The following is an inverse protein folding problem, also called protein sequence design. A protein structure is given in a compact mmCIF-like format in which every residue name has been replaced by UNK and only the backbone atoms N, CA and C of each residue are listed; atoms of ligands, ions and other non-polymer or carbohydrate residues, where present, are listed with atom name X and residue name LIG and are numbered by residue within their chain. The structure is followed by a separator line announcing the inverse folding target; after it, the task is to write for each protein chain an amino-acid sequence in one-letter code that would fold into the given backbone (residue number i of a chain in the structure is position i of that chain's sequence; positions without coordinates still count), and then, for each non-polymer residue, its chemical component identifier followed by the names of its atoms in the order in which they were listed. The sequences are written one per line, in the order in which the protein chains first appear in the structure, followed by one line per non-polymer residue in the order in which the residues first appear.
data_IF_676738846607
#
_entry.id   IF_676738846607
#
_cell.length_a   1.000
_cell.length_b   1.000
_cell.length_c   1.000
_cell.angle_alpha   90.00
_cell.angle_beta   90.00
_cell.angle_gamma   90.00
#
_symmetry.space_group_name_H-M   'P 1'
#
loop_
_entity.id
_entity.type
_entity.pdbx_description
1 polymer ?
#
# COMPACT_ATOMS: atom_id res chain seq x y z
N UNK A 1 17.50 -41.10 -85.96
CA UNK A 1 18.28 -40.96 -84.79
C UNK A 1 17.92 -39.09 -84.46
N UNK A 2 17.18 -39.27 -83.74
CA UNK A 2 17.11 -37.55 -83.25
C UNK A 2 17.08 -37.51 -82.15
N UNK A 3 18.16 -37.25 -81.16
CA UNK A 3 18.16 -37.19 -79.46
C UNK A 3 17.15 -36.01 -79.06
N UNK A 4 16.58 -36.75 -77.86
CA UNK A 4 15.83 -36.07 -76.61
C UNK A 4 17.01 -36.51 -75.44
N UNK A 5 17.37 -35.11 -74.52
CA UNK A 5 17.91 -35.55 -73.31
C UNK A 5 17.13 -34.97 -72.67
N UNK A 6 16.26 -35.54 -71.77
CA UNK A 6 15.26 -36.02 -70.61
C UNK A 6 16.04 -34.83 -69.16
N UNK A 7 15.89 -33.64 -69.17
CA UNK A 7 15.91 -32.66 -67.59
C UNK A 7 15.49 -33.23 -66.74
N UNK A 8 16.09 -33.65 -65.46
CA UNK A 8 15.91 -33.42 -64.13
C UNK A 8 15.49 -32.27 -63.43
N UNK A 9 13.72 -32.00 -62.66
CA UNK A 9 13.95 -30.57 -61.71
C UNK A 9 14.55 -30.78 -60.56
N UNK A 10 15.00 -30.46 -60.11
CA UNK A 10 15.84 -29.77 -58.96
C UNK A 10 14.47 -29.52 -58.27
N UNK A 11 13.96 -30.27 -56.83
CA UNK A 11 13.06 -29.78 -56.02
C UNK A 11 13.83 -29.03 -54.80
N UNK A 12 13.94 -27.75 -54.92
CA UNK A 12 14.38 -26.53 -53.52
C UNK A 12 13.19 -26.99 -52.55
N UNK A 13 13.03 -27.73 -51.22
CA UNK A 13 12.05 -28.10 -50.57
C UNK A 13 12.30 -26.61 -49.83
N UNK A 14 11.57 -25.15 -49.31
CA UNK A 14 12.27 -24.28 -48.94
C UNK A 14 11.82 -24.56 -47.48
N UNK A 15 12.54 -23.81 -46.77
CA UNK A 15 11.91 -24.82 -44.74
C UNK A 15 11.45 -23.05 -44.62
N UNK A 16 10.13 -23.08 -44.37
CA UNK A 16 8.97 -22.18 -43.88
C UNK A 16 10.05 -21.69 -42.58
N UNK A 17 10.56 -20.92 -42.42
CA UNK A 17 10.60 -20.10 -41.21
C UNK A 17 9.21 -19.78 -40.10
N UNK A 18 8.96 -21.00 -39.26
CA UNK A 18 7.72 -20.39 -37.98
C UNK A 18 8.05 -19.30 -37.70
N UNK A 19 7.76 -17.67 -38.07
CA UNK A 19 8.06 -16.67 -37.01
C UNK A 19 6.98 -17.30 -35.75
N UNK A 20 7.61 -17.48 -34.55
CA UNK A 20 7.51 -17.16 -33.27
C UNK A 20 6.47 -16.19 -32.84
N UNK A 21 4.86 -16.48 -32.92
CA UNK A 21 4.41 -15.26 -32.17
C UNK A 21 5.17 -15.02 -31.04
N UNK A 22 5.17 -13.54 -30.50
CA UNK A 22 5.64 -14.03 -29.30
C UNK A 22 4.24 -13.25 -28.50
N UNK A 23 3.93 -14.19 -27.42
CA UNK A 23 2.78 -13.73 -26.46
C UNK A 23 2.18 -12.52 -26.40
N UNK A 24 1.08 -12.63 -27.24
CA UNK A 24 0.46 -11.44 -27.05
C UNK A 24 -0.17 -11.07 -25.63
N UNK A 25 1.10 -9.81 -25.48
CA UNK A 25 1.18 -8.36 -23.61
C UNK A 25 -0.26 -8.16 -24.02
N UNK A 26 -1.10 -8.69 -22.83
CA UNK A 26 -2.29 -7.96 -23.16
C UNK A 26 -2.02 -6.41 -23.06
N UNK A 27 -3.27 -5.83 -23.52
CA UNK A 27 -3.02 -4.43 -23.38
C UNK A 27 -3.65 -3.90 -22.28
N UNK A 28 -2.87 -2.53 -21.49
CA UNK A 28 -3.31 -1.99 -20.66
C UNK A 28 -4.64 -1.41 -20.81
N UNK A 29 -6.19 -1.61 -19.87
CA UNK A 29 -6.87 -0.94 -19.85
C UNK A 29 -6.68 0.42 -19.51
N UNK A 30 -6.40 1.85 -20.33
CA UNK A 30 -5.80 3.30 -20.00
C UNK A 30 -6.80 4.23 -19.38
N UNK A 31 -6.96 3.99 -18.09
CA UNK A 31 -7.89 5.30 -17.46
C UNK A 31 -7.06 6.76 -17.08
N UNK A 32 -7.84 7.33 -18.48
CA UNK A 32 -7.55 8.88 -18.25
C UNK A 32 -8.62 9.59 -17.22
N UNK A 33 -7.80 10.63 -15.85
CA UNK A 33 -8.38 11.07 -15.02
C UNK A 33 -9.53 12.26 -15.86
N UNK A 34 -10.43 12.26 -14.64
CA UNK A 34 -11.91 12.84 -15.47
C UNK A 34 -11.42 13.97 -14.34
N UNK A 35 -11.37 14.70 -13.11
CA UNK A 35 -11.41 14.93 -12.28
C UNK A 35 -9.74 15.45 -11.87
N UNK A 36 -9.47 16.89 -10.95
CA UNK A 36 -8.54 16.77 -10.25
C UNK A 36 -8.81 16.19 -9.27
N UNK A 37 -7.10 15.75 -8.26
CA UNK A 37 -6.86 15.84 -7.41
C UNK A 37 -7.09 16.25 -6.14
N UNK A 38 -8.36 15.54 -5.07
CA UNK A 38 -8.97 16.15 -4.28
C UNK A 38 -8.83 15.28 -2.99
N UNK A 39 -8.08 15.83 -1.81
CA UNK A 39 -7.79 15.62 -0.35
C UNK A 39 -8.75 16.02 0.38
N UNK A 40 -8.71 14.85 1.55
CA UNK A 40 -9.38 14.86 2.65
C UNK A 40 -8.69 15.14 3.86
N UNK A 41 -9.15 16.03 4.67
CA UNK A 41 -8.35 16.18 6.22
C UNK A 41 -9.60 15.44 6.94
N UNK A 42 -9.33 14.42 7.13
CA UNK A 42 -10.27 13.67 8.00
C UNK A 42 -9.67 13.92 9.89
N UNK A 43 -10.33 13.74 10.76
CA UNK A 43 -10.03 13.70 11.97
C UNK A 43 -8.91 12.48 12.15
N UNK A 44 -8.56 10.92 11.59
CA UNK A 44 -8.08 9.82 12.08
C UNK A 44 -7.28 9.79 10.19
N UNK A 45 -7.91 10.36 9.56
CA UNK A 45 -7.12 9.57 7.91
C UNK A 45 -7.07 10.98 6.93
N UNK A 46 -5.61 11.33 6.80
CA UNK A 46 -5.64 11.81 4.92
C UNK A 46 -5.74 11.06 4.25
N UNK A 47 -6.62 10.70 2.71
CA UNK A 47 -7.31 10.50 1.83
C UNK A 47 -7.59 11.50 0.84
N UNK A 48 -6.59 11.08 -0.27
CA UNK A 48 -6.30 11.76 -1.61
C UNK A 48 -7.12 10.91 -2.64
N UNK A 49 -7.98 11.72 -3.33
CA UNK A 49 -8.57 10.47 -4.38
C UNK A 49 -9.15 11.67 -5.67
N UNK A 50 -8.97 10.53 -6.61
CA UNK A 50 -9.21 10.85 -7.92
C UNK A 50 -10.19 10.30 -8.73
N UNK A 51 -11.04 10.74 -9.94
CA UNK A 51 -11.98 10.00 -10.73
C UNK A 51 -11.00 9.81 -11.56
N UNK A 52 -11.37 8.87 -12.44
CA UNK A 52 -11.03 8.23 -14.06
C UNK A 52 -11.99 7.75 -15.12
N UNK A 53 -12.00 7.97 -16.13
CA UNK A 53 -12.96 7.63 -17.26
C UNK A 53 -14.50 7.83 -16.60
N UNK A 54 -15.21 7.95 -17.58
CA UNK A 54 -16.72 8.65 -17.92
C UNK A 54 -17.81 7.60 -17.42
N UNK A 55 -19.28 8.34 -17.30
CA UNK A 55 -20.11 7.63 -17.53
C UNK A 55 -20.41 6.13 -16.54
N UNK A 56 -20.17 5.32 -16.85
CA UNK A 56 -20.64 3.51 -16.58
C UNK A 56 -19.15 3.10 -16.31
N UNK A 57 -18.43 3.75 -16.66
CA UNK A 57 -17.05 3.14 -17.01
C UNK A 57 -15.78 4.42 -15.73
N UNK A 58 -16.51 4.46 -14.75
CA UNK A 58 -16.02 5.61 -13.52
C UNK A 58 -15.23 5.01 -12.42
N UNK A 59 -14.17 4.84 -12.48
CA UNK A 59 -12.65 4.65 -11.48
C UNK A 59 -12.67 5.41 -10.44
N UNK A 60 -12.66 5.08 -9.25
CA UNK A 60 -11.76 6.03 -8.14
C UNK A 60 -10.22 5.21 -7.88
N UNK A 61 -9.48 6.44 -7.94
CA UNK A 61 -8.05 6.10 -6.87
C UNK A 61 -7.86 6.77 -5.63
N UNK A 62 -7.56 5.85 -5.47
CA UNK A 62 -7.83 6.67 -3.77
C UNK A 62 -6.58 6.81 -3.00
N UNK A 63 -5.74 7.53 -2.71
CA UNK A 63 -4.24 6.92 -1.56
C UNK A 63 -4.64 7.65 -0.54
N UNK A 64 -4.45 6.72 0.79
CA UNK A 64 -4.56 6.78 1.99
C UNK A 64 -3.72 7.13 3.13
N UNK A 65 -3.64 7.59 4.26
CA UNK A 65 -2.70 7.87 5.04
C UNK A 65 -3.50 7.94 6.44
N UNK A 66 -3.33 6.73 7.52
CA UNK A 66 -3.56 7.25 8.53
C UNK A 66 -2.70 7.95 10.08
N UNK A 67 -1.30 8.30 9.76
CA UNK A 67 -0.25 9.06 10.33
C UNK A 67 1.36 9.16 9.00
N UNK A 68 1.83 9.87 9.58
CA UNK A 68 2.87 10.28 8.47
C UNK A 68 3.68 8.92 8.20
N UNK A 69 3.78 8.75 6.97
CA UNK A 69 4.72 7.81 6.72
C UNK A 69 4.84 7.90 4.77
N UNK A 70 6.19 6.94 4.80
CA UNK A 70 6.67 6.83 3.50
C UNK A 70 6.02 5.90 2.38
N UNK A 71 4.93 5.12 2.73
CA UNK A 71 3.89 4.72 2.77
C UNK A 71 2.73 4.67 2.51
N UNK A 72 1.91 4.38 1.39
CA UNK A 72 0.13 4.61 1.32
C UNK A 72 -0.74 3.40 1.33
N UNK A 73 -1.95 3.77 1.79
CA UNK A 73 -2.60 2.56 1.47
C UNK A 73 -3.33 3.11 -0.06
N UNK A 74 -3.31 1.96 -0.74
CA UNK A 74 -4.42 2.72 -2.11
C UNK A 74 -5.40 1.68 -2.46
N UNK A 75 -6.68 2.71 -2.70
CA UNK A 75 -7.61 2.00 -3.15
C UNK A 75 -8.02 2.50 -4.81
N UNK A 76 -8.25 0.94 -5.24
CA UNK A 76 -8.82 1.22 -6.69
C UNK A 76 -10.29 0.64 -7.01
N UNK A 77 -11.24 1.22 -7.73
CA UNK A 77 -12.60 0.76 -7.55
C UNK A 77 -13.03 1.16 -8.88
N UNK A 78 -13.91 0.47 -9.23
CA UNK A 78 -14.63 0.58 -10.46
C UNK A 78 -15.05 -0.70 -11.25
N UNK A 79 -15.36 -0.57 -12.43
CA UNK A 79 -16.08 -2.51 -13.37
C UNK A 79 -14.88 -3.37 -13.70
N UNK A 80 -13.84 -2.22 -13.60
CA UNK A 80 -12.32 -2.98 -14.32
C UNK A 80 -12.20 -3.97 -12.61
N UNK A 81 -13.25 -3.97 -11.88
CA UNK A 81 -12.37 -4.72 -10.80
C UNK A 81 -13.03 -5.90 -10.33
N UNK A 82 -14.42 -6.00 -11.11
CA UNK A 82 -15.39 -7.14 -10.74
C UNK A 82 -14.64 -7.90 -10.92
N UNK A 83 -13.82 -8.86 -11.33
CA UNK A 83 -12.82 -9.91 -11.67
C UNK A 83 -11.82 -10.27 -10.87
N UNK A 84 -11.69 -9.17 -10.10
CA UNK A 84 -10.43 -9.87 -9.23
C UNK A 84 -10.63 -10.32 -8.02
N UNK A 85 -9.94 -11.57 -7.57
CA UNK A 85 -9.93 -12.50 -6.38
C UNK A 85 -9.15 -11.68 -5.43
N UNK A 86 -9.75 -12.01 -4.17
CA UNK A 86 -9.53 -11.71 -2.75
C UNK A 86 -7.78 -12.17 -3.04
N UNK A 87 -6.87 -11.25 -2.09
CA UNK A 87 -5.50 -12.54 -1.54
C UNK A 87 -4.74 -12.93 -2.75
N UNK A 88 -5.20 -12.73 -4.21
CA UNK A 88 -4.61 -13.10 -5.41
C UNK A 88 -2.97 -12.43 -5.83
N UNK A 89 -1.69 -13.09 -6.03
CA UNK A 89 -1.17 -12.52 -6.93
C UNK A 89 -1.19 -11.46 -7.43
N UNK A 90 -1.10 -10.13 -6.85
CA UNK A 90 -1.51 -9.02 -8.21
C UNK A 90 0.16 -7.75 -8.47
N UNK A 91 0.22 -7.69 -9.57
CA UNK A 91 1.59 -6.95 -9.70
C UNK A 91 1.10 -5.58 -9.46
N UNK A 92 1.79 -5.09 -9.07
CA UNK A 92 1.91 -2.94 -8.85
C UNK A 92 3.25 -2.65 -9.70
N UNK A 93 2.71 -1.30 -10.06
CA UNK A 93 3.33 -0.34 -11.27
C UNK A 93 3.65 0.76 -10.98
N UNK A 94 4.24 1.46 -11.09
CA UNK A 94 4.19 3.35 -11.46
C UNK A 94 4.93 3.91 -12.26
N UNK A 95 5.22 2.74 -13.22
CA UNK A 95 6.09 3.47 -13.99
C UNK A 95 6.78 2.31 -14.69
N UNK A 96 7.26 2.69 -16.18
CA UNK A 96 7.72 1.10 -17.21
C UNK A 96 9.29 0.68 -16.62
N UNK A 97 10.11 1.52 -15.95
CA UNK A 97 11.12 1.42 -15.57
C UNK A 97 10.88 0.50 -13.83
N UNK A 98 9.80 0.91 -13.36
CA UNK A 98 9.78 0.63 -12.04
C UNK A 98 9.88 -1.16 -11.53
N UNK A 99 10.19 -1.23 -10.58
CA UNK A 99 10.86 -3.18 -10.58
C UNK A 99 9.35 -3.39 -10.40
N UNK A 100 9.56 -4.84 -9.99
CA UNK A 100 7.97 -5.22 -10.12
C UNK A 100 7.44 -5.68 -8.69
N UNK A 101 6.67 -5.07 -8.63
CA UNK A 101 5.85 -5.32 -6.87
C UNK A 101 5.29 -6.32 -7.27
N UNK A 102 5.05 -7.98 -6.16
CA UNK A 102 3.89 -8.48 -6.12
C UNK A 102 3.21 -8.68 -4.83
N UNK A 103 2.09 -8.23 -4.64
CA UNK A 103 1.43 -8.21 -3.28
C UNK A 103 0.01 -8.57 -3.99
N UNK A 104 -0.86 -9.43 -2.30
CA UNK A 104 -1.87 -9.62 -2.24
C UNK A 104 -2.81 -8.84 -1.29
N UNK A 105 -3.48 -8.06 -2.46
CA UNK A 105 -4.51 -7.02 -2.16
C UNK A 105 -5.95 -8.22 -1.87
N UNK A 106 -6.77 -6.92 -0.76
CA UNK A 106 -7.99 -7.12 -0.71
C UNK A 106 -9.15 -6.82 -1.43
N UNK A 107 -10.19 -7.72 -1.66
CA UNK A 107 -11.20 -7.49 -2.56
C UNK A 107 -12.35 -6.58 -1.54
N UNK A 108 -12.67 -5.70 -2.01
CA UNK A 108 -13.99 -4.91 -1.13
C UNK A 108 -15.04 -3.80 -2.72
N UNK A 109 -15.46 -2.90 -1.32
CA UNK A 109 -16.30 -2.47 -2.46
C UNK A 109 -16.01 -0.77 -1.90
N UNK A 110 -16.06 0.08 -2.62
CA UNK A 110 -16.25 1.74 -2.85
C UNK A 110 -17.58 2.04 -2.97
N UNK A 111 -18.78 2.30 -2.05
CA UNK A 111 -19.73 2.99 -2.53
C UNK A 111 -20.44 3.09 -3.78
N UNK A 112 -20.57 3.83 -4.58
CA UNK A 112 -21.65 3.99 -5.90
C UNK A 112 -20.13 3.78 -6.85
N UNK A 113 -18.61 3.27 -6.72
CA UNK A 113 -18.35 3.22 -7.46
C UNK A 113 -17.87 1.11 -7.57
N UNK A 114 -18.22 1.00 -6.95
CA UNK A 114 -18.87 -0.90 -6.98
C UNK A 114 -17.51 -1.73 -6.49
N UNK A 115 -17.16 -2.43 -7.00
CA UNK A 115 -15.57 -3.21 -6.75
C UNK A 115 -14.80 -2.85 -6.46
N UNK A 116 -13.96 -2.86 -5.21
CA UNK A 116 -12.77 -2.34 -5.26
C UNK A 116 -11.49 -3.52 -4.93
N UNK A 117 -10.20 -2.97 -5.26
CA UNK A 117 -8.98 -4.00 -4.91
C UNK A 117 -8.34 -2.65 -3.89
N UNK A 118 -8.00 -3.37 -2.67
CA UNK A 118 -7.17 -2.54 -1.45
C UNK A 118 -5.81 -3.38 -1.22
N UNK A 119 -4.94 -2.30 -1.46
CA UNK A 119 -3.71 -2.29 -1.32
C UNK A 119 -3.54 -1.62 0.37
N UNK A 120 -3.28 -2.32 1.61
CA UNK A 120 -3.16 -1.58 3.25
C UNK A 120 -1.89 -0.95 3.35
N UNK A 121 -0.63 -1.40 2.47
CA UNK A 121 0.30 -0.55 2.11
C UNK A 121 1.09 -0.34 0.89
N UNK A 122 0.97 0.01 0.49
CA UNK A 122 2.37 0.40 -0.73
C UNK A 122 3.50 1.41 -0.63
N UNK A 123 4.61 1.11 -0.87
CA UNK A 123 5.99 1.59 -1.02
C UNK A 123 5.75 2.25 -2.61
N UNK A 124 6.39 3.71 -2.84
CA UNK A 124 6.54 3.85 -4.33
C UNK A 124 7.72 4.23 -4.51
N UNK A 125 8.33 3.81 -3.48
CA UNK A 125 10.18 3.50 -3.72
C UNK A 125 10.01 1.55 -4.88
N UNK A 126 11.25 1.69 -5.25
CA UNK A 126 11.34 0.34 -6.21
C UNK A 126 11.90 -0.50 -4.93
N UNK A 127 11.92 -0.28 -4.04
CA UNK A 127 12.73 -0.83 -3.37
C UNK A 127 11.46 -1.72 -2.19
N UNK A 128 11.57 -2.83 -2.66
CA UNK A 128 10.96 -3.58 -1.41
C UNK A 128 11.33 -3.23 -0.10
N UNK A 129 10.22 -2.92 0.73
CA UNK A 129 10.45 -2.53 2.08
C UNK A 129 11.32 -3.95 2.29
N UNK A 130 12.30 -4.45 2.88
CA UNK A 130 12.93 -5.57 3.51
C UNK A 130 11.63 -5.85 4.57
N UNK A 131 11.70 -7.13 4.87
CA UNK A 131 11.15 -7.73 5.69
C UNK A 131 11.52 -7.37 7.23
N UNK A 132 10.40 -7.04 7.71
CA UNK A 132 10.39 -6.76 9.48
C UNK A 132 11.35 -7.83 9.79
N UNK A 133 12.70 -8.10 10.01
CA UNK A 133 13.46 -8.94 10.94
C UNK A 133 13.40 -8.02 12.46
N UNK A 134 13.30 -8.57 13.10
CA UNK A 134 13.58 -7.71 14.46
C UNK A 134 14.82 -6.93 14.86
N UNK A 135 16.08 -7.36 14.11
CA UNK A 135 17.02 -7.28 13.79
C UNK A 135 17.72 -6.13 12.71
N UNK A 136 17.11 -5.36 12.16
CA UNK A 136 17.59 -4.40 11.09
C UNK A 136 16.77 -3.17 12.08
N UNK A 137 18.00 -2.87 13.37
CA UNK A 137 18.06 -1.30 13.46
C UNK A 137 18.31 0.11 13.25
N UNK A 138 18.17 -0.06 11.21
CA UNK A 138 17.53 1.21 11.01
C UNK A 138 17.12 1.86 11.62
N UNK A 139 17.40 2.99 12.74
CA UNK A 139 16.98 4.32 13.14
C UNK A 139 16.10 5.21 12.22
N UNK A 140 15.12 4.56 11.87
CA UNK A 140 14.48 5.68 10.88
C UNK A 140 13.77 6.81 11.73
N UNK A 141 13.88 8.01 11.21
CA UNK A 141 12.82 9.06 11.61
C UNK A 141 11.66 9.03 12.36
N UNK A 142 11.65 9.53 13.43
CA UNK A 142 9.96 9.80 14.29
C UNK A 142 8.76 9.90 12.61
N UNK A 143 9.32 10.45 12.19
CA UNK A 143 8.10 10.98 10.91
C UNK A 143 8.81 10.99 9.72
N UNK A 144 8.42 9.83 8.89
CA UNK A 144 8.40 9.18 7.35
C UNK A 144 7.76 10.16 6.49
N UNK A 145 7.91 10.29 5.38
CA UNK A 145 6.96 10.96 4.02
C UNK A 145 7.21 10.66 3.26
N UNK A 146 5.80 10.65 2.72
CA UNK A 146 6.10 10.58 0.68
C UNK A 146 6.92 11.08 0.39
N UNK A 147 8.39 11.27 -0.62
CA UNK A 147 9.10 11.38 -0.97
C UNK A 147 8.77 12.24 -1.97
N UNK A 148 9.18 13.10 -2.37
CA UNK A 148 8.64 14.29 -3.93
C UNK A 148 9.01 13.43 -4.93
N UNK A 149 10.48 13.02 -4.80
CA UNK A 149 11.58 12.42 -5.66
C UNK A 149 10.64 11.13 -6.36
N UNK A 150 10.31 10.25 -5.25
CA UNK A 150 9.63 9.16 -5.86
C UNK A 150 8.15 9.28 -6.38
N UNK A 151 8.21 10.52 -5.73
CA UNK A 151 6.32 10.77 -6.53
C UNK A 151 6.72 11.29 -8.21
N UNK A 152 7.73 12.27 -8.35
CA UNK A 152 7.98 12.50 -9.68
C UNK A 152 8.62 11.39 -10.84
N UNK A 153 8.99 10.12 -10.22
CA UNK A 153 8.97 9.57 -11.35
C UNK A 153 7.76 8.55 -11.82
N UNK A 154 6.82 8.35 -10.95
CA UNK A 154 5.34 8.28 -11.00
C UNK A 154 5.01 8.50 -12.25
N UNK A 155 4.78 7.62 -13.36
CA UNK A 155 3.99 8.24 -14.85
C UNK A 155 2.63 7.83 -14.96
N UNK A 156 2.27 6.68 -13.80
CA UNK A 156 0.60 6.05 -13.90
C UNK A 156 0.83 4.80 -12.66
N UNK A 157 -0.35 4.51 -12.47
CA UNK A 157 -0.63 3.41 -11.09
C UNK A 157 -1.26 2.27 -12.09
N UNK A 158 -0.37 0.87 -12.15
CA UNK A 158 -1.42 0.56 -12.98
C UNK A 158 -1.10 -1.20 -12.06
N UNK A 159 -2.12 -1.42 -12.23
CA UNK A 159 -2.22 -3.00 -11.41
C UNK A 159 -2.99 -4.53 -12.49
N UNK A 160 -2.03 -5.07 -12.35
CA UNK A 160 -2.30 -6.49 -12.56
C UNK A 160 -2.84 -7.96 -12.17
N UNK A 161 -3.93 -8.42 -12.39
CA UNK A 161 -3.84 -9.37 -12.00
C UNK A 161 -4.35 -10.80 -13.40
N UNK A 162 -3.29 -11.53 -12.98
CA UNK A 162 -3.27 -12.72 -14.65
C UNK A 162 -2.97 -11.91 -15.46
N UNK A 163 -4.00 -12.20 -16.86
CA UNK A 163 -3.42 -10.94 -18.38
C UNK A 163 -4.43 -9.92 -17.88
N UNK A 164 -5.21 -9.35 -16.83
CA UNK A 164 -5.80 -7.92 -16.81
C UNK A 164 -5.03 -7.14 -15.71
N UNK A 165 -5.05 -6.09 -17.40
CA UNK A 165 -3.91 -4.68 -16.42
C UNK A 165 -5.07 -3.64 -17.05
N UNK A 166 -4.61 -2.95 -15.64
CA UNK A 166 -5.62 -1.56 -15.58
C UNK A 166 -4.55 -0.44 -15.05
N UNK A 167 -4.51 0.37 -15.89
CA UNK A 167 -3.15 1.56 -15.67
C UNK A 167 -4.54 3.03 -15.06
N UNK A 168 -4.41 3.63 -14.35
CA UNK A 168 -4.67 4.66 -14.17
C UNK A 168 -3.45 5.86 -14.85
N UNK A 169 -4.11 7.03 -15.32
CA UNK A 169 -3.10 7.49 -16.13
C UNK A 169 -2.89 8.76 -15.39
N UNK A 170 -2.27 8.53 -14.00
CA UNK A 170 -1.95 9.42 -12.45
C UNK A 170 -1.27 10.63 -13.47
N UNK A 171 0.11 10.52 -14.01
CA UNK A 171 1.05 11.39 -14.20
C UNK A 171 1.90 11.36 -13.06
N UNK A 172 2.64 12.55 -12.73
CA UNK A 172 3.69 12.77 -11.45
C UNK A 172 2.97 12.69 -10.32
N UNK A 173 2.97 12.37 -9.20
CA UNK A 173 2.47 12.28 -7.65
C UNK A 173 3.03 13.61 -6.96
N UNK A 174 4.45 14.28 -7.56
CA UNK A 174 5.04 15.17 -6.86
C UNK A 174 3.75 16.06 -6.18
N UNK A 175 3.22 16.63 -6.32
CA UNK A 175 2.07 17.49 -5.61
C UNK A 175 0.91 16.90 -4.83
N UNK A 176 0.89 15.73 -5.32
CA UNK A 176 -0.18 15.00 -4.93
C UNK A 176 0.79 14.72 -3.14
N UNK A 177 1.67 13.94 -3.14
CA UNK A 177 3.04 13.70 -2.13
C UNK A 177 2.85 14.80 -1.04
N UNK A 178 3.56 16.14 -1.35
CA UNK A 178 3.58 17.09 -0.58
C UNK A 178 2.54 17.74 0.14
N UNK A 179 1.18 17.42 -0.72
CA UNK A 179 -0.14 17.77 0.13
C UNK A 179 -0.59 17.04 1.17
N UNK A 180 -0.50 15.27 1.06
CA UNK A 180 -0.55 13.75 1.69
C UNK A 180 0.13 14.21 2.51
N UNK A 181 1.76 14.56 2.62
CA UNK A 181 2.79 15.03 4.25
C UNK A 181 2.27 16.23 4.52
N UNK A 182 1.80 17.28 3.91
CA UNK A 182 0.93 18.33 5.07
C UNK A 182 0.09 17.93 5.82
N UNK A 183 -0.83 17.01 5.16
CA UNK A 183 -2.35 16.38 5.49
C UNK A 183 -1.80 15.78 6.79
N UNK A 184 -1.09 14.82 6.64
CA UNK A 184 -0.64 14.00 7.74
C UNK A 184 0.18 14.61 8.65
N UNK A 185 1.54 15.78 8.58
CA UNK A 185 1.91 16.34 9.65
C UNK A 185 0.60 17.30 10.66
N UNK A 186 -0.03 17.61 9.96
CA UNK A 186 -1.59 18.09 10.63
C UNK A 186 -2.14 17.36 12.01
N UNK A 187 -2.39 16.26 11.18
CA UNK A 187 -2.70 15.22 12.19
C UNK A 187 -1.67 14.63 13.44
N UNK A 188 -0.18 14.66 12.97
CA UNK A 188 0.51 14.56 14.11
C UNK A 188 0.69 15.81 15.31
N UNK A 189 0.29 17.08 14.70
CA UNK A 189 -0.25 18.64 15.53
C UNK A 189 -1.47 18.10 16.37
N UNK A 190 -2.45 17.57 16.23
CA UNK A 190 -3.39 17.42 16.57
C UNK A 190 -3.21 16.00 18.09
N UNK A 191 -2.46 15.29 17.29
CA UNK A 191 -1.90 14.38 18.61
C UNK A 191 -1.29 15.47 19.70
N UNK A 192 -0.43 16.71 20.06
CA UNK A 192 -0.52 17.25 20.41
C UNK A 192 1.46 16.75 19.95
N UNK A 193 2.01 16.57 19.02
CA UNK A 193 3.47 16.11 18.54
C UNK A 193 3.47 17.80 17.81
N UNK A 194 5.20 17.44 17.76
CA UNK A 194 6.00 18.87 16.68
C UNK A 194 6.59 17.86 15.63
N UNK A 195 5.79 17.88 14.47
CA UNK A 195 6.46 17.38 13.03
C UNK A 195 7.95 17.81 12.54
N UNK A 196 8.14 18.63 12.89
CA UNK A 196 9.23 19.32 12.40
C UNK A 196 10.46 18.65 13.37
N UNK A 197 10.88 18.66 14.56
CA UNK A 197 10.98 17.66 15.65
C UNK A 197 11.21 16.28 15.32
N UNK A 198 10.25 15.47 15.09
CA UNK A 198 10.30 14.25 14.57
C UNK A 198 10.58 14.30 13.41
N UNK A 199 10.80 14.98 12.07
CA UNK A 199 11.42 14.74 10.93
C UNK A 199 12.24 14.29 11.00
N UNK A 200 13.35 15.93 11.99
CA UNK A 200 14.60 15.51 12.26
C UNK A 200 15.49 14.58 13.23
N UNK A 201 14.50 13.89 13.83
CA UNK A 201 14.26 13.00 14.68
C UNK A 201 15.83 11.85 14.35
N UNK A 202 16.19 11.45 15.50
CA UNK A 202 17.49 10.44 15.18
C UNK A 202 16.93 9.28 15.10
N UNK A 203 15.91 8.58 15.79
CA UNK A 203 14.67 7.61 15.83
C UNK A 203 13.59 7.56 16.44
N UNK A 204 12.66 6.94 15.79
CA UNK A 204 11.58 7.09 16.46
C UNK A 204 11.37 5.78 17.65
N UNK A 205 10.29 5.45 17.96
CA UNK A 205 9.84 5.25 19.15
C UNK A 205 10.23 3.51 19.06
N UNK A 206 10.73 2.50 19.56
CA UNK A 206 10.77 0.78 19.23
C UNK A 206 10.26 0.13 20.19
N UNK A 207 9.13 -0.66 20.24
CA UNK A 207 8.43 -1.64 20.51
C UNK A 207 9.48 -2.38 21.56
N UNK A 208 9.25 -2.31 23.23
CA UNK A 208 10.35 -3.36 23.43
C UNK A 208 9.61 -4.89 23.75
N UNK A 209 10.08 -6.19 23.71
CA UNK A 209 9.51 -7.28 23.74
C UNK A 209 7.69 -7.55 22.58
N UNK A 210 8.35 -7.16 21.13
CA UNK A 210 7.16 -7.10 20.59
C UNK A 210 6.76 -8.50 20.18
N UNK A 211 7.27 -9.92 20.25
CA UNK A 211 6.73 -10.55 20.43
C UNK A 211 5.90 -11.17 21.50
N UNK A 212 6.50 -10.86 22.94
CA UNK A 212 5.44 -11.21 24.50
C UNK A 212 3.72 -10.15 23.61
N UNK A 213 4.16 -9.13 23.13
CA UNK A 213 2.68 -8.18 22.90
C UNK A 213 1.96 -8.62 21.88
N UNK A 214 2.42 -9.38 20.64
CA UNK A 214 1.96 -9.91 19.28
C UNK A 214 1.08 -11.35 20.57
N UNK A 215 1.87 -11.80 20.94
CA UNK A 215 1.33 -13.12 21.21
C UNK A 215 0.24 -12.68 22.36
N UNK A 216 0.17 -11.55 23.20
CA UNK A 216 -0.71 -11.27 24.04
C UNK A 216 -2.18 -10.60 23.27
N UNK A 217 -1.68 -9.99 22.28
CA UNK A 217 -2.81 -9.62 21.41
C UNK A 217 -3.66 -10.59 20.76
N UNK A 218 -2.97 -11.64 20.30
CA UNK A 218 -3.52 -12.82 19.64
C UNK A 218 -4.65 -13.59 20.58
N UNK A 219 -3.90 -13.89 22.11
CA UNK A 219 -4.82 -14.74 23.21
C UNK A 219 -5.70 -14.24 23.32
N UNK A 220 -6.02 -12.71 23.44
CA UNK A 220 -6.70 -12.30 23.64
C UNK A 220 -7.94 -11.88 22.47
N UNK A 221 -7.74 -12.53 21.41
CA UNK A 221 -8.41 -12.75 19.80
C UNK A 221 -10.01 -12.81 20.69
N UNK A 222 -11.17 -11.81 20.47
CA UNK A 222 -12.86 -12.08 20.39
C UNK A 222 -13.00 -13.41 20.09
N UNK A 223 -13.42 -14.35 20.79
CA UNK A 223 -13.53 -15.52 20.50
C UNK A 223 -15.35 -15.26 20.09
N UNK A 224 -16.11 -14.50 19.91
CA UNK A 224 -17.38 -14.26 18.88
C UNK A 224 -16.75 -14.05 17.41
N UNK A 225 -15.93 -13.57 17.83
CA UNK A 225 -15.28 -13.01 16.11
C UNK A 225 -14.37 -13.98 15.39
N UNK A 226 -14.15 -15.22 16.52
CA UNK A 226 -12.82 -16.22 15.87
C UNK A 226 -14.43 -17.41 15.60
N UNK A 227 -14.89 -17.32 16.35
CA UNK A 227 -16.38 -18.70 16.18
C UNK A 227 -17.08 -18.35 14.25
N UNK A 228 -17.25 -17.44 13.86
CA UNK A 228 -17.31 -16.67 12.74
C UNK A 228 -16.13 -16.83 11.45
N UNK A 229 -14.96 -17.13 12.07
CA UNK A 229 -14.35 -16.35 10.92
C UNK A 229 -14.43 -15.17 10.53
N UNK A 230 -14.42 -14.20 11.14
CA UNK A 230 -14.23 -12.76 10.69
C UNK A 230 -12.59 -12.28 10.91
N UNK A 231 -12.37 -11.70 9.90
CA UNK A 231 -11.17 -11.41 9.48
C UNK A 231 -11.40 -9.59 9.39
N UNK A 232 -10.03 -8.59 9.99
CA UNK A 232 -10.34 -7.60 9.64
C UNK A 232 -8.68 -6.72 9.89
N UNK A 233 -8.47 -5.25 9.16
CA UNK A 233 -7.97 -4.78 9.35
C UNK A 233 -8.03 -3.52 10.40
N UNK A 234 -6.92 -3.49 11.32
CA UNK A 234 -7.00 -2.50 12.04
C UNK A 234 -5.83 -1.64 12.29
N UNK A 235 -6.10 -0.13 12.23
CA UNK A 235 -5.04 0.68 12.30
C UNK A 235 -4.81 1.39 13.80
N UNK A 236 -3.60 0.89 14.27
CA UNK A 236 -3.29 1.61 15.57
C UNK A 236 -1.89 2.21 15.75
N UNK A 237 -2.39 3.19 16.48
CA UNK A 237 -1.36 4.27 16.89
C UNK A 237 -1.07 4.52 18.22
N UNK A 238 0.05 4.79 18.32
CA UNK A 238 0.08 4.88 20.03
C UNK A 238 1.08 6.30 19.89
N UNK A 239 0.73 6.91 20.93
CA UNK A 239 1.72 8.02 21.45
C UNK A 239 2.34 7.56 22.95
N UNK A 240 4.07 7.95 22.64
CA UNK A 240 4.89 7.62 23.46
C UNK A 240 5.73 8.60 24.20
N UNK A 241 5.84 8.24 25.32
CA UNK A 241 6.32 9.73 25.97
C UNK A 241 7.98 9.41 25.86
N UNK A 242 8.79 10.57 26.44
CA UNK A 242 10.12 10.44 26.60
C UNK A 242 10.36 9.56 27.41
N UNK A 243 9.92 8.78 28.12
CA UNK A 243 9.89 7.71 29.41
C UNK A 243 10.04 6.26 28.57
N UNK A 244 9.01 6.34 27.25
CA UNK A 244 9.26 4.83 26.72
C UNK A 244 7.53 4.58 26.75
N UNK A 245 6.50 5.19 28.02
CA UNK A 245 5.17 4.78 27.81
C UNK A 245 4.34 4.99 27.04
N UNK A 246 3.21 4.44 27.13
CA UNK A 246 2.35 4.69 26.06
C UNK A 246 1.08 5.65 26.99
N UNK A 247 0.93 6.93 26.59
CA UNK A 247 0.42 7.53 27.27
C UNK A 247 -0.99 7.65 26.32
N UNK A 248 -1.10 7.33 25.30
CA UNK A 248 -2.24 7.38 24.27
C UNK A 248 -2.48 6.09 23.05
N UNK A 249 -3.18 5.05 23.14
CA UNK A 249 -3.94 4.36 22.14
C UNK A 249 -4.85 4.60 21.19
N UNK A 250 -4.72 5.09 20.10
CA UNK A 250 -6.07 5.23 18.84
C UNK A 250 -6.03 3.91 18.40
N UNK A 251 -7.36 3.28 18.23
CA UNK A 251 -7.70 1.85 17.14
C UNK A 251 -8.88 2.80 15.67
N UNK A 252 -8.29 2.74 14.66
CA UNK A 252 -9.05 2.50 13.34
C UNK A 252 -9.34 1.66 13.02
N UNK A 253 -10.59 1.54 12.52
CA UNK A 253 -11.26 0.37 12.02
C UNK A 253 -11.08 0.54 10.35
N UNK A 254 -10.27 -0.23 9.82
CA UNK A 254 -9.75 -0.04 8.28
C UNK A 254 -11.08 -0.66 7.37
N UNK A 255 -11.16 -2.07 8.29
CA UNK A 255 -12.30 -2.76 7.63
C UNK A 255 -13.66 -2.92 8.59
N UNK A 256 -15.02 -2.51 8.16
CA UNK A 256 -16.13 -3.35 8.65
C UNK A 256 -16.12 -4.37 9.06
N UNK A 257 -15.96 -4.65 10.29
CA UNK A 257 -16.50 -5.68 10.90
C UNK A 257 -17.68 -5.62 12.25
N UNK A 258 -18.32 -6.92 12.70
CA UNK A 258 -19.17 -6.57 13.16
C UNK A 258 -19.34 -7.22 14.95
N UNK A 259 -18.17 -8.09 15.07
CA UNK A 259 -17.91 -9.00 16.50
C UNK A 259 -16.50 -8.87 16.68
N UNK A 260 -15.66 -8.21 15.63
CA UNK A 260 -14.09 -7.93 15.94
C UNK A 260 -13.94 -7.12 16.92
N UNK A 261 -13.89 -6.28 17.83
CA UNK A 261 -13.11 -5.49 18.80
C UNK A 261 -11.75 -5.66 19.06
N UNK A 262 -10.81 -5.38 18.45
CA UNK A 262 -9.48 -5.66 18.51
C UNK A 262 -8.95 -5.42 20.29
N UNK A 263 -8.29 -6.33 20.56
CA UNK A 263 -7.77 -6.35 22.09
C UNK A 263 -6.46 -5.63 21.89
N UNK A 264 -6.12 -4.98 20.88
CA UNK A 264 -4.47 -4.09 20.56
C UNK A 264 -4.69 -3.30 21.64
N UNK A 265 -5.52 -1.89 21.45
CA UNK A 265 -5.28 -0.98 22.71
C UNK A 265 -5.03 -1.54 24.13
N UNK A 266 -5.66 -2.18 24.81
CA UNK A 266 -5.94 -2.78 25.74
C UNK A 266 -4.25 -3.69 26.65
N UNK A 267 -3.80 -4.16 25.17
CA UNK A 267 -2.25 -4.85 25.03
C UNK A 267 -1.52 -3.85 25.56
N UNK A 268 -1.69 -2.95 24.74
CA UNK A 268 -0.48 -2.05 23.89
C UNK A 268 -0.26 -0.49 25.25
N UNK A 269 -1.19 -0.31 26.15
CA UNK A 269 -1.17 0.42 27.47
C UNK A 269 -0.69 0.12 28.43
N UNK A 270 -0.10 -1.55 28.26
CA UNK A 270 1.06 -2.00 29.37
C UNK A 270 2.44 -2.00 28.35
N UNK A 271 2.53 -1.74 27.71
CA UNK A 271 3.60 -1.97 26.62
C UNK A 271 4.70 -0.76 26.94
N UNK A 272 5.98 -0.93 26.71
CA UNK A 272 7.15 -0.42 26.61
C UNK A 272 7.89 -0.50 25.55
N UNK A 273 8.63 0.90 25.39
CA UNK A 273 8.82 1.31 23.92
C UNK A 273 10.50 1.61 24.88
N UNK A 274 11.23 1.41 23.86
CA UNK A 274 13.00 2.88 24.06
C UNK A 274 12.18 4.05 23.43
N UNK A 275 12.49 4.93 23.75
CA UNK A 275 12.25 6.20 23.64
C UNK A 275 12.42 7.12 21.89
N UNK A 276 11.94 7.87 20.76
CA UNK A 276 12.44 8.22 20.63
C UNK A 276 13.30 9.46 20.54
N UNK A 277 13.85 9.88 19.95
CA UNK A 277 15.13 10.57 20.25
C UNK A 277 15.62 12.16 18.98
N UNK A 278 15.45 13.27 19.49
CA UNK A 278 15.25 14.05 18.33
C UNK A 278 17.29 14.04 17.78
N UNK A 279 17.63 15.11 17.13
CA UNK A 279 18.89 14.89 16.68
C UNK A 279 19.85 15.33 17.55
N UNK A 280 19.71 15.65 18.59
CA UNK A 280 20.80 15.66 19.44
C UNK A 280 20.58 14.70 21.09
N UNK A 281 20.33 13.63 20.64
CA UNK A 281 19.68 12.37 21.47
C UNK A 281 19.00 12.52 22.35
N UNK A 282 18.02 13.59 22.71
CA UNK A 282 17.13 14.33 23.88
C UNK A 282 16.03 13.03 23.51
N UNK A 283 15.41 12.53 24.81
CA UNK A 283 14.49 11.54 24.87
C UNK A 283 12.79 12.50 24.14
N UNK A 284 12.20 12.28 23.25
CA UNK A 284 11.21 13.07 23.12
C UNK A 284 9.91 12.43 22.86
N UNK A 285 8.68 13.08 22.70
CA UNK A 285 7.85 12.58 22.92
C UNK A 285 7.15 11.79 21.39
N UNK A 286 6.87 11.37 20.81
CA UNK A 286 6.65 10.70 19.53
C UNK A 286 5.48 9.67 19.17
N UNK A 287 5.10 9.93 17.73
CA UNK A 287 3.91 8.72 17.48
C UNK A 287 4.78 7.00 17.45
N UNK A 288 3.97 5.89 17.66
CA UNK A 288 4.15 4.64 17.10
C UNK A 288 3.29 4.29 16.13
N UNK A 289 3.19 4.16 14.86
CA UNK A 289 1.88 3.38 14.30
C UNK A 289 2.40 2.04 13.78
N UNK A 290 1.48 0.97 13.40
CA UNK A 290 0.92 -0.13 13.10
C UNK A 290 -0.12 -0.93 12.38
N UNK A 291 -0.24 -1.19 11.62
CA UNK A 291 -1.58 -2.16 10.98
C UNK A 291 -1.45 -3.64 11.03
N UNK A 292 -2.29 -3.89 12.31
CA UNK A 292 -3.31 -5.61 12.47
C UNK A 292 -3.55 -5.90 11.68
N UNK A 293 -3.30 -6.90 10.71
CA UNK A 293 -4.36 -8.00 9.53
C UNK A 293 -4.64 -8.83 10.81
N UNK A 294 -5.93 -8.76 11.09
CA UNK A 294 -6.52 -10.57 11.44
C UNK A 294 -6.66 -11.60 10.72
N UNK A 295 -6.06 -12.23 10.33
CA UNK A 295 -6.36 -13.53 9.77
C UNK A 295 -7.06 -14.89 10.17
N UNK A 296 -7.67 -15.67 9.53
CA UNK A 296 -8.29 -17.01 10.31
C UNK A 296 -7.79 -18.08 9.15
N UNK A 297 -6.80 -18.52 9.29
CA UNK A 297 -6.10 -20.28 8.97
C UNK A 297 -7.26 -21.87 9.15
#
# INVERSE_FOLDING_TARGET
MIARKASAPLALAGIALAALAAPAHAKPVVLKPTTNWNVDYGDEVCALTRIFGEGKNRHLLTLRQYWPSGEAGVIVAGPAFQNFANFEKTRFRVSADDPERVVRPMKGSAGSFGPAVIFSTISFTGDQPAPNTPDSPEAKPALEQLAAADGEKVQYLEVQQGWRIIRFDTGPLTEAFRVMNDCTAALAKDWGLEPERLRTALNGPRLVDEAAVIKAIVARYPRGAQAIGEQGVMRLRMIVSPQGEVEECTLVKATATSKLESPACEVMQAATFEPARDATGEPIRAFSATSITYVIE
#
